data_IF_653798527145
#
_entry.id   IF_653798527145
#
_cell.length_a   1.000
_cell.length_b   1.000
_cell.length_c   1.000
_cell.angle_alpha   90.00
_cell.angle_beta   90.00
_cell.angle_gamma   90.00
#
_symmetry.space_group_name_H-M   'P 1'
#
loop_
_entity.id
_entity.type
_entity.pdbx_description
1 polymer ?
#
# COMPACT_ATOMS: atom_id res chain seq x y z
N UNK A 1 -11.22 -17.22 4.44
CA UNK A 1 -11.37 -16.46 2.95
C UNK A 1 -13.33 -17.18 2.56
N UNK A 2 -14.26 -16.59 2.24
CA UNK A 2 -15.62 -17.38 1.51
C UNK A 2 -15.82 -16.63 0.30
N UNK A 3 -16.89 -16.91 -0.33
CA UNK A 3 -17.65 -16.50 -1.46
C UNK A 3 -18.48 -15.11 -0.69
N UNK A 4 -18.16 -13.92 -0.82
CA UNK A 4 -18.96 -12.43 -0.68
C UNK A 4 -20.45 -12.61 -0.64
N UNK A 5 -21.11 -13.29 -2.05
CA UNK A 5 -22.01 -13.31 -2.09
C UNK A 5 -23.01 -14.16 -1.36
N UNK A 6 -22.28 -15.56 -0.64
CA UNK A 6 -22.85 -16.51 -0.05
C UNK A 6 -22.56 -15.79 1.33
N UNK A 7 -22.40 -14.98 1.67
CA UNK A 7 -22.26 -14.00 2.93
C UNK A 7 -23.95 -13.70 3.31
N UNK A 8 -24.10 -13.80 5.05
CA UNK A 8 -25.49 -13.35 5.56
C UNK A 8 -25.46 -11.93 5.32
N UNK A 9 -25.97 -11.28 5.16
CA UNK A 9 -26.57 -9.75 5.35
C UNK A 9 -26.01 -9.21 6.30
N UNK A 10 -25.51 -10.14 7.66
CA UNK A 10 -25.11 -9.20 8.51
C UNK A 10 -23.68 -8.98 8.51
N UNK A 11 -22.80 -10.05 7.94
CA UNK A 11 -21.32 -10.64 7.77
C UNK A 11 -21.27 -9.26 6.27
N UNK A 12 -21.84 -9.34 5.63
CA UNK A 12 -22.15 -8.22 4.84
C UNK A 12 -21.39 -7.04 5.22
N UNK A 13 -22.73 -7.01 6.42
CA UNK A 13 -22.21 -5.28 6.48
C UNK A 13 -21.48 -5.18 7.55
N UNK A 14 -20.84 -6.26 8.48
CA UNK A 14 -19.54 -6.39 8.91
C UNK A 14 -18.62 -6.20 8.24
N UNK A 15 -18.68 -6.96 7.03
CA UNK A 15 -17.21 -6.58 5.82
C UNK A 15 -17.43 -5.63 5.36
N UNK A 16 -17.80 -5.00 4.97
CA UNK A 16 -18.09 -3.38 4.77
C UNK A 16 -17.30 -2.81 5.58
N UNK A 17 -17.97 -2.51 7.10
CA UNK A 17 -17.73 -1.57 8.31
C UNK A 17 -16.85 -1.84 8.77
N UNK A 18 -15.95 -3.03 8.29
CA UNK A 18 -14.63 -3.33 8.64
C UNK A 18 -13.50 -2.47 7.90
N UNK A 19 -13.83 -2.66 6.06
CA UNK A 19 -13.40 -2.13 5.55
C UNK A 19 -13.19 -0.28 5.10
N UNK A 20 -14.34 0.21 5.79
CA UNK A 20 -14.01 1.52 5.82
C UNK A 20 -13.78 1.87 7.43
N UNK A 21 -13.60 1.14 8.51
CA UNK A 21 -12.79 1.29 9.70
C UNK A 21 -11.27 1.39 9.39
N UNK A 22 -10.90 0.24 8.37
CA UNK A 22 -9.50 0.28 8.37
C UNK A 22 -9.07 1.75 7.21
N UNK A 23 -10.00 1.94 6.62
CA UNK A 23 -9.51 3.52 5.54
C UNK A 23 -9.37 4.89 6.48
N UNK A 24 -10.19 4.68 7.49
CA UNK A 24 -10.34 5.83 8.93
C UNK A 24 -9.30 5.58 9.82
N UNK A 25 -8.38 4.20 10.33
CA UNK A 25 -7.80 3.91 11.04
C UNK A 25 -6.10 4.16 10.88
N UNK A 26 -5.51 4.99 11.28
CA UNK A 26 -4.17 5.12 11.41
C UNK A 26 -3.38 3.62 11.13
N UNK A 27 -2.36 3.01 10.62
CA UNK A 27 -1.87 2.12 10.92
C UNK A 27 -1.03 2.13 11.86
N UNK A 28 -0.96 1.36 13.16
CA UNK A 28 0.09 1.13 14.23
C UNK A 28 1.59 1.21 14.14
N UNK A 29 1.50 0.59 12.72
CA UNK A 29 2.95 -0.18 13.03
C UNK A 29 3.80 0.69 11.78
N UNK A 30 3.15 1.09 10.83
CA UNK A 30 3.65 1.39 9.10
C UNK A 30 3.11 2.95 8.89
N UNK A 31 4.72 3.53 8.54
CA UNK A 31 4.48 4.57 8.31
C UNK A 31 4.77 5.05 6.71
N UNK A 32 4.51 5.81 5.35
CA UNK A 32 5.07 5.42 3.98
C UNK A 32 6.35 7.03 3.94
N UNK A 33 7.39 6.44 3.58
CA UNK A 33 8.01 7.55 2.86
C UNK A 33 7.32 8.59 1.87
N UNK A 34 7.56 9.85 1.76
CA UNK A 34 6.89 10.86 1.07
C UNK A 34 8.18 10.97 -0.44
N UNK A 35 9.00 11.23 0.17
CA UNK A 35 10.45 11.31 -0.58
C UNK A 35 11.28 10.18 -1.03
N UNK A 36 11.99 10.25 -1.96
CA UNK A 36 13.18 9.28 -2.65
C UNK A 36 14.21 9.07 -1.64
N UNK A 37 14.69 8.07 -1.36
CA UNK A 37 16.15 7.99 -0.64
C UNK A 37 16.77 9.00 -0.71
N UNK A 38 17.57 9.54 -1.84
CA UNK A 38 18.41 10.69 -1.75
C UNK A 38 17.72 11.89 -0.67
N UNK A 39 16.32 12.02 -0.60
CA UNK A 39 15.43 13.18 0.08
C UNK A 39 15.17 12.92 1.21
N UNK A 40 15.24 11.34 1.54
CA UNK A 40 14.59 11.35 2.92
C UNK A 40 14.46 11.33 4.31
N UNK A 41 15.98 11.89 4.17
CA UNK A 41 16.17 13.41 5.58
C UNK A 41 15.91 14.67 4.88
N UNK A 42 15.10 15.62 5.60
CA UNK A 42 14.95 16.90 5.45
C UNK A 42 16.19 17.77 4.67
N UNK A 43 16.33 18.84 4.30
CA UNK A 43 17.53 19.39 4.30
C UNK A 43 18.48 19.73 5.36
N UNK A 44 17.95 19.98 6.04
CA UNK A 44 18.88 20.78 7.68
C UNK A 44 18.80 19.06 8.12
N UNK A 45 18.61 17.48 7.77
CA UNK A 45 18.80 16.46 8.04
C UNK A 45 18.57 15.85 9.07
N UNK A 46 17.45 16.81 9.72
CA UNK A 46 16.57 16.63 11.42
C UNK A 46 15.24 15.55 11.45
N UNK A 47 14.77 15.47 9.98
CA UNK A 47 13.37 14.81 10.25
C UNK A 47 13.58 13.86 9.10
N UNK A 48 12.85 12.94 9.33
CA UNK A 48 12.71 11.96 8.19
C UNK A 48 11.58 11.83 7.43
N UNK A 49 11.27 12.08 6.40
CA UNK A 49 10.32 12.59 4.98
C UNK A 49 9.34 11.20 4.82
N UNK A 50 8.77 11.06 6.35
CA UNK A 50 7.61 9.77 6.43
C UNK A 50 6.34 10.65 7.05
N UNK A 51 4.78 9.87 6.15
CA UNK A 51 3.46 10.09 7.63
C UNK A 51 2.89 8.92 7.63
N UNK A 52 2.18 9.24 8.72
CA UNK A 52 0.93 8.43 8.86
C UNK A 52 0.46 8.35 7.97
N UNK A 53 -0.69 6.67 7.90
CA UNK A 53 -1.27 6.47 6.90
C UNK A 53 -2.29 5.88 7.00
N UNK A 54 -3.65 5.25 6.89
CA UNK A 54 -4.48 4.77 6.99
C UNK A 54 -4.01 2.84 7.05
N UNK A 55 -4.60 2.19 7.55
CA UNK A 55 -4.53 0.84 7.01
C UNK A 55 -4.52 0.65 5.22
N UNK A 56 -5.88 0.82 5.42
CA UNK A 56 -6.56 0.65 3.84
C UNK A 56 -5.58 1.12 2.78
N UNK A 57 -5.23 2.76 3.36
CA UNK A 57 -4.26 3.41 2.23
C UNK A 57 -2.51 3.28 2.31
N UNK A 58 -2.10 2.07 3.13
CA UNK A 58 -1.05 1.59 3.26
C UNK A 58 -1.28 0.47 2.20
N UNK A 59 -2.44 -0.38 2.15
CA UNK A 59 -2.62 -1.25 1.32
C UNK A 59 -2.51 -0.45 -0.12
N UNK A 60 -3.28 0.11 -0.50
CA UNK A 60 -3.06 1.09 -1.77
C UNK A 60 -1.93 2.03 -2.35
N UNK A 61 -0.93 2.23 -1.16
CA UNK A 61 0.29 2.63 -1.28
C UNK A 61 1.45 1.52 -1.96
N UNK A 62 1.54 0.67 -0.94
CA UNK A 62 2.30 -0.40 -1.07
C UNK A 62 2.29 -1.02 -2.98
N UNK A 63 1.18 -1.06 -3.24
CA UNK A 63 0.67 -1.57 -4.40
C UNK A 63 1.25 -0.28 -5.58
N UNK A 64 1.20 0.99 -5.64
CA UNK A 64 1.46 2.24 -6.06
C UNK A 64 2.51 2.24 -6.34
N UNK A 65 3.37 1.56 -5.23
CA UNK A 65 5.00 1.69 -4.70
C UNK A 65 5.79 0.62 -5.81
N UNK A 66 5.38 -0.41 -6.26
CA UNK A 66 5.84 -1.45 -6.80
C UNK A 66 5.34 -1.30 -8.25
N UNK A 67 4.41 -0.54 -8.54
CA UNK A 67 4.55 -0.57 -10.00
C UNK A 67 4.60 0.90 -10.33
N UNK A 68 5.48 2.09 -9.45
CA UNK A 68 5.37 3.62 -9.88
C UNK A 68 6.97 3.41 -10.90
N UNK A 69 7.08 4.04 -11.93
CA UNK A 69 7.65 4.77 -12.83
C UNK A 69 9.19 4.95 -12.07
N UNK A 70 10.32 4.35 -12.47
CA UNK A 70 11.84 4.74 -12.30
C UNK A 70 11.55 6.53 -12.50
N UNK A 71 11.99 7.31 -11.17
CA UNK A 71 12.22 8.46 -11.50
C UNK A 71 13.87 8.84 -12.34
N UNK A 72 14.00 8.95 -13.42
CA UNK A 72 14.72 9.24 -14.45
C UNK A 72 16.22 10.89 -14.00
N UNK A 73 15.32 11.97 -13.13
CA UNK A 73 16.24 12.84 -12.90
C UNK A 73 14.78 14.39 -13.32
N UNK A 74 15.44 15.53 -12.73
CA UNK A 74 14.54 16.60 -12.94
C UNK A 74 14.53 17.05 -14.88
N UNK A 75 13.59 17.29 -15.36
CA UNK A 75 13.32 17.18 -16.73
C UNK A 75 13.21 16.37 -17.68
N UNK A 76 13.69 14.91 -17.10
CA UNK A 76 13.80 13.63 -17.77
C UNK A 76 12.21 13.15 -17.73
N UNK A 77 12.07 12.06 -18.78
CA UNK A 77 11.14 11.15 -18.62
C UNK A 77 11.11 10.15 -17.96
N UNK A 78 10.25 9.86 -17.08
CA UNK A 78 10.72 8.73 -15.84
C UNK A 78 10.19 7.45 -16.62
N UNK A 79 11.29 6.28 -16.24
CA UNK A 79 11.17 5.34 -17.28
C UNK A 79 10.18 4.40 -16.73
N UNK A 80 9.25 3.30 -17.51
CA UNK A 80 8.11 2.68 -17.25
C UNK A 80 7.75 1.12 -17.62
N UNK A 81 9.08 0.78 -18.50
CA UNK A 81 9.28 -0.45 -18.26
C UNK A 81 9.85 -1.77 -17.44
N UNK A 82 8.76 -1.02 -16.38
CA UNK A 82 9.18 -2.01 -15.11
C UNK A 82 8.45 -1.87 -14.04
N UNK A 83 8.05 -3.01 -13.65
CA UNK A 83 6.92 -3.49 -12.56
C UNK A 83 7.32 -4.65 -11.40
N UNK A 84 6.95 -4.23 -10.46
CA UNK A 84 7.29 -5.28 -9.46
C UNK A 84 6.49 -6.22 -8.92
N UNK A 85 5.63 -6.16 -9.07
CA UNK A 85 4.06 -6.94 -8.89
C UNK A 85 3.48 -7.32 -9.87
N UNK A 86 3.50 -6.99 -11.42
CA UNK A 86 2.84 -7.64 -12.32
C UNK A 86 3.70 -8.65 -13.46
N UNK A 87 3.20 -8.39 -14.81
CA UNK A 87 4.39 -8.53 -15.75
C UNK A 87 5.66 -10.16 -15.26
N UNK A 88 5.58 -11.03 -14.70
CA UNK A 88 6.08 -12.04 -13.94
C UNK A 88 5.58 -12.76 -13.04
N UNK A 89 6.42 -13.67 -13.24
CA UNK A 89 6.36 -14.93 -11.72
C UNK A 89 6.39 -14.78 -10.30
N UNK A 90 6.93 -12.78 -9.75
CA UNK A 90 6.01 -12.49 -8.95
C UNK A 90 5.11 -12.31 -8.71
N UNK A 91 3.61 -11.85 -9.67
CA UNK A 91 2.27 -11.64 -9.32
C UNK A 91 1.78 -12.32 -8.49
N UNK A 92 1.76 -13.51 -8.48
CA UNK A 92 0.75 -14.59 -7.84
C UNK A 92 1.24 -14.25 -5.99
N UNK A 93 2.32 -14.51 -6.19
CA UNK A 93 3.05 -14.42 -4.44
C UNK A 93 3.22 -12.98 -4.21
N UNK A 94 3.41 -12.11 -4.84
CA UNK A 94 3.30 -10.48 -4.08
C UNK A 94 1.93 -10.04 -3.63
N UNK A 95 0.84 -10.38 -4.51
CA UNK A 95 -0.11 -10.23 -3.97
C UNK A 95 -1.08 -11.28 -3.20
N UNK A 96 -0.47 -12.07 -3.08
CA UNK A 96 -0.89 -13.35 -2.29
C UNK A 96 -0.81 -12.58 -0.91
N UNK A 97 0.89 -12.10 -0.72
CA UNK A 97 1.37 -11.72 0.49
C UNK A 97 0.46 -10.18 0.85
N UNK A 98 0.15 -9.32 -0.06
CA UNK A 98 -1.03 -8.20 -0.02
C UNK A 98 -1.71 -8.03 0.54
N UNK A 99 -2.55 -9.33 -0.09
CA UNK A 99 -4.18 -9.53 1.12
C UNK A 99 -3.86 -10.63 2.35
N UNK A 100 -2.73 -10.90 2.58
CA UNK A 100 -2.49 -11.27 3.72
C UNK A 100 -2.03 -10.02 5.04
N UNK A 101 -1.18 -9.65 4.39
CA UNK A 101 -1.03 -8.15 5.20
C UNK A 101 -2.06 -7.40 5.37
N UNK A 102 -3.07 -7.17 4.72
CA UNK A 102 -4.33 -6.33 4.77
C UNK A 102 -5.40 -6.95 5.78
N UNK A 103 -5.53 -8.49 5.50
CA UNK A 103 -6.26 -9.11 6.94
C UNK A 103 -5.78 -9.51 7.99
N UNK A 104 -4.55 -9.55 8.47
CA UNK A 104 -4.07 -9.39 9.36
C UNK A 104 -3.70 -7.82 10.03
N UNK A 105 -3.93 -6.77 9.32
CA UNK A 105 -3.91 -5.28 9.92
C UNK A 105 -5.30 -4.91 9.85
N UNK A 106 -6.43 -5.86 9.81
CA UNK A 106 -7.93 -5.41 9.76
C UNK A 106 -8.56 -6.80 10.82
N UNK A 107 -7.68 -7.34 11.80
CA UNK A 107 -8.06 -8.38 13.04
C UNK A 107 -7.24 -7.79 14.06
#
# INVERSE_FOLDING_TARGET
RRNVMQMSADEKRAFVNSLDQAKRTIHPDLVICTRRYQEIFSPDGASVQCENITIYNYFVWTHYFSVSKTYMGPGQQSFGGVDFSHEGPGFVTWHRYHLLQLERDMQ
#
